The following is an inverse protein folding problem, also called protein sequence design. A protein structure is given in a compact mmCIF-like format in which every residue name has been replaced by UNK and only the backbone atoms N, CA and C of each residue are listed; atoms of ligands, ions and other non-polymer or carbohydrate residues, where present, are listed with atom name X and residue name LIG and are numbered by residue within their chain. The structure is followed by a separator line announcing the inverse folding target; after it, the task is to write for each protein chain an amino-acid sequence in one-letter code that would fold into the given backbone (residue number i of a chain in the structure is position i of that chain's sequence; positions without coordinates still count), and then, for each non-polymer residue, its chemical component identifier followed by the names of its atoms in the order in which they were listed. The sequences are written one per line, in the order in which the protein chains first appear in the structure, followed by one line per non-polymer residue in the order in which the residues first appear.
data_IF_437537407803
#
_entry.id   IF_437537407803
#
_cell.length_a   1.000
_cell.length_b   1.000
_cell.length_c   1.000
_cell.angle_alpha   90.00
_cell.angle_beta   90.00
_cell.angle_gamma   90.00
#
_symmetry.space_group_name_H-M   'P 1'
#
loop_
_entity.id
_entity.type
_entity.pdbx_description
1 polymer ?
#
# COMPACT_ATOMS: atom_id res chain seq x y z
N UNK A 1 8.69 -51.46 -51.27
CA UNK A 1 10.34 -51.10 -51.62
C UNK A 1 10.55 -49.81 -52.07
N UNK A 2 10.90 -48.52 -51.07
CA UNK A 2 11.53 -48.52 -50.18
C UNK A 2 10.79 -47.13 -49.34
N UNK A 3 10.33 -47.12 -48.37
CA UNK A 3 9.69 -45.98 -47.52
C UNK A 3 11.30 -44.79 -47.51
N UNK A 4 10.66 -43.72 -46.87
CA UNK A 4 10.77 -42.48 -46.52
C UNK A 4 9.89 -41.77 -45.51
N UNK A 5 10.33 -42.31 -44.43
CA UNK A 5 9.24 -41.52 -43.65
C UNK A 5 10.23 -40.13 -42.78
N UNK A 6 9.83 -38.59 -42.91
CA UNK A 6 10.40 -37.70 -41.55
C UNK A 6 9.23 -37.11 -41.20
N UNK A 7 9.13 -37.37 -40.34
CA UNK A 7 8.37 -36.94 -39.06
C UNK A 7 10.06 -36.03 -38.71
N UNK A 8 9.84 -35.07 -38.03
CA UNK A 8 10.19 -34.31 -36.31
C UNK A 8 9.01 -33.40 -35.92
N UNK A 9 8.47 -33.52 -34.85
CA UNK A 9 9.08 -32.52 -33.29
C UNK A 9 9.39 -31.09 -34.02
N UNK A 10 7.84 -30.59 -33.82
CA UNK A 10 8.45 -29.55 -32.56
C UNK A 10 6.76 -29.24 -32.18
N UNK A 11 6.74 -29.67 -30.70
CA UNK A 11 5.78 -29.27 -29.38
C UNK A 11 5.84 -27.66 -29.43
N UNK A 12 4.54 -27.10 -30.00
CA UNK A 12 4.23 -25.79 -29.77
C UNK A 12 4.04 -26.15 -27.60
N UNK A 13 5.22 -26.15 -26.79
CA UNK A 13 5.44 -25.58 -26.06
C UNK A 13 4.54 -24.51 -25.65
N UNK A 14 3.11 -24.39 -25.00
CA UNK A 14 2.52 -22.63 -24.70
C UNK A 14 2.80 -22.59 -23.69
N UNK A 15 4.18 -21.83 -23.30
CA UNK A 15 5.03 -21.29 -22.23
C UNK A 15 2.97 -20.83 -21.09
N UNK A 16 3.01 -21.50 -20.37
CA UNK A 16 2.02 -21.23 -19.10
C UNK A 16 2.92 -19.89 -18.38
N UNK A 17 2.78 -18.83 -18.95
CA UNK A 17 3.29 -17.29 -18.22
C UNK A 17 2.35 -17.75 -17.17
N UNK A 18 2.89 -18.19 -15.60
CA UNK A 18 2.31 -18.71 -14.23
C UNK A 18 2.15 -16.89 -13.85
N UNK A 19 1.16 -16.46 -13.67
CA UNK A 19 0.67 -15.09 -12.62
C UNK A 19 1.27 -15.08 -11.58
N UNK A 20 1.88 -15.61 -11.46
CA UNK A 20 2.40 -15.95 -9.51
C UNK A 20 3.14 -14.87 -8.92
N UNK A 21 4.27 -14.92 -10.07
CA UNK A 21 5.34 -13.68 -10.06
C UNK A 21 4.57 -12.00 -9.43
N UNK A 22 3.56 -11.72 -10.75
CA UNK A 22 2.95 -10.35 -10.06
C UNK A 22 1.99 -9.98 -8.53
N UNK A 23 1.54 -11.29 -8.10
CA UNK A 23 0.76 -10.94 -6.99
C UNK A 23 1.97 -11.32 -5.75
N UNK A 24 3.22 -11.83 -5.60
CA UNK A 24 4.22 -11.67 -5.36
C UNK A 24 4.72 -10.38 -4.96
N UNK A 25 5.37 -9.60 -6.00
CA UNK A 25 5.44 -8.10 -5.66
C UNK A 25 4.33 -7.22 -5.08
N UNK A 26 3.40 -7.54 -5.50
CA UNK A 26 1.99 -6.27 -4.88
C UNK A 26 1.79 -6.97 -3.72
N UNK A 27 2.20 -8.44 -2.96
CA UNK A 27 2.32 -7.88 -1.43
C UNK A 27 3.38 -7.52 -0.94
N UNK A 28 5.02 -7.52 -1.02
CA UNK A 28 5.80 -7.29 -0.67
C UNK A 28 5.29 -5.57 -0.61
N UNK A 29 5.10 -4.96 -2.01
CA UNK A 29 5.18 -3.22 -1.90
C UNK A 29 3.98 -3.26 -1.03
N UNK A 30 2.67 -3.90 -0.90
CA UNK A 30 1.73 -3.61 0.21
C UNK A 30 2.28 -4.15 1.51
N UNK A 31 3.07 -4.11 2.10
CA UNK A 31 4.24 -4.90 3.54
C UNK A 31 4.94 -3.75 3.95
N UNK A 32 5.32 -2.79 2.69
CA UNK A 32 6.23 -1.27 2.62
C UNK A 32 5.38 -0.51 2.96
N UNK A 33 4.28 -0.61 2.33
CA UNK A 33 3.42 0.74 2.41
C UNK A 33 2.70 1.07 3.96
N UNK A 34 2.40 -0.38 4.14
CA UNK A 34 1.95 -0.24 5.56
C UNK A 34 2.76 -0.36 6.64
N UNK A 35 3.68 -0.66 6.51
CA UNK A 35 5.19 -0.76 7.40
C UNK A 35 5.89 0.85 7.28
N UNK A 36 5.50 1.63 6.60
CA UNK A 36 5.96 2.96 6.41
C UNK A 36 4.95 3.70 7.35
N UNK A 37 3.49 3.53 6.74
CA UNK A 37 2.40 3.92 7.15
C UNK A 37 1.90 3.99 9.11
N UNK A 38 2.63 2.76 9.56
CA UNK A 38 2.69 2.44 10.58
C UNK A 38 3.96 3.71 11.69
N UNK A 39 4.83 3.15 10.66
CA UNK A 39 5.98 4.19 11.59
C UNK A 39 5.40 5.82 11.45
N UNK A 40 4.91 5.80 10.29
CA UNK A 40 4.29 7.65 10.59
C UNK A 40 3.40 7.86 11.27
N UNK A 41 2.31 6.98 11.71
CA UNK A 41 1.38 7.15 12.61
C UNK A 41 1.86 7.23 13.58
N UNK A 42 2.78 6.13 13.98
CA UNK A 42 3.40 6.00 15.43
C UNK A 42 4.36 7.31 15.79
N UNK A 43 4.94 7.63 14.48
CA UNK A 43 5.92 9.54 15.00
C UNK A 43 4.72 10.21 15.19
N UNK A 44 3.77 10.28 14.74
CA UNK A 44 3.32 11.40 14.32
C UNK A 44 2.76 11.26 16.18
N UNK A 45 1.91 10.66 16.56
CA UNK A 45 1.33 10.23 17.77
C UNK A 45 1.89 10.34 19.02
N UNK A 46 3.11 10.29 19.11
CA UNK A 46 4.45 11.25 19.54
C UNK A 46 4.00 12.82 20.04
N UNK A 47 3.44 13.46 18.95
CA UNK A 47 4.08 15.01 19.30
C UNK A 47 1.88 15.63 18.94
N UNK A 48 1.62 15.09 17.86
CA UNK A 48 0.24 15.48 18.37
C UNK A 48 -0.98 14.30 18.56
N UNK A 49 -2.19 14.52 18.87
CA UNK A 49 -3.27 14.04 18.73
C UNK A 49 -3.59 13.53 16.93
N UNK A 50 -4.03 12.29 16.49
CA UNK A 50 -3.93 11.45 15.32
C UNK A 50 -5.62 11.88 15.00
N UNK A 51 -6.01 11.53 13.86
CA UNK A 51 -7.44 12.00 13.69
C UNK A 51 -7.80 9.94 13.59
N UNK A 52 -9.03 9.85 14.00
CA UNK A 52 -9.73 8.51 14.42
C UNK A 52 -9.49 7.65 12.95
N UNK A 53 -9.74 8.78 11.82
CA UNK A 53 -9.51 7.82 10.64
C UNK A 53 -8.41 7.24 10.12
N UNK A 54 -7.38 7.74 10.45
CA UNK A 54 -5.94 7.00 10.73
C UNK A 54 -5.57 5.47 10.56
N UNK A 55 -5.91 5.23 11.43
CA UNK A 55 -6.09 3.73 12.02
C UNK A 55 -7.01 2.73 11.60
N UNK A 56 -8.58 3.56 11.16
CA UNK A 56 -9.70 2.90 10.53
C UNK A 56 -9.20 2.52 9.32
N UNK A 57 -8.27 3.25 8.65
CA UNK A 57 -7.55 3.25 6.84
C UNK A 57 -6.75 2.01 6.97
N UNK A 58 -6.47 1.91 8.44
CA UNK A 58 -5.08 0.61 8.03
C UNK A 58 -5.38 -0.77 8.64
N UNK A 59 -6.80 -0.46 8.99
CA UNK A 59 -7.57 -1.64 9.07
C UNK A 59 -8.58 -2.12 8.07
N UNK A 60 -9.11 -1.17 6.99
CA UNK A 60 -9.69 -1.28 5.46
C UNK A 60 -7.97 -1.72 5.11
N UNK A 61 -7.24 -1.20 4.96
CA UNK A 61 -6.08 -1.96 4.27
C UNK A 61 -5.63 -3.24 4.64
N UNK A 62 -5.19 -3.77 5.54
CA UNK A 62 -5.47 -5.25 6.05
C UNK A 62 -6.18 -6.17 5.07
N UNK A 63 -7.75 -5.56 5.62
CA UNK A 63 -9.12 -6.06 5.16
C UNK A 63 -9.37 -6.45 3.28
N UNK A 64 -8.94 -5.38 2.33
CA UNK A 64 -8.29 -5.27 1.23
C UNK A 64 -7.23 -6.11 0.84
N UNK A 65 -5.77 -6.11 1.53
CA UNK A 65 -5.01 -7.31 1.56
C UNK A 65 -5.75 -8.55 1.51
N UNK A 66 -5.88 -8.68 2.74
CA UNK A 66 -6.65 -10.31 2.88
C UNK A 66 -7.54 -10.75 1.90
N UNK A 67 -8.16 -9.75 1.73
CA UNK A 67 -8.91 -10.01 -0.18
C UNK A 67 -8.32 -10.06 -1.19
N UNK A 68 -6.96 -10.26 -1.37
CA UNK A 68 -6.30 -10.19 -2.48
C UNK A 68 -6.06 -9.20 -3.32
N UNK A 69 -6.33 -7.91 -2.74
CA UNK A 69 -6.51 -6.73 -3.20
C UNK A 69 -5.65 -5.85 -2.83
N UNK A 70 -4.20 -6.00 -3.12
CA UNK A 70 -3.20 -5.33 -2.49
C UNK A 70 -3.22 -3.85 -3.41
N UNK A 71 -3.41 -3.57 -4.47
CA UNK A 71 -3.65 -1.95 -4.93
C UNK A 71 -4.61 -1.73 -3.67
N UNK A 72 -5.49 -1.85 -3.56
CA UNK A 72 -6.40 -1.15 -2.72
C UNK A 72 -5.88 -0.88 -1.26
N UNK A 73 -4.84 -1.95 -0.49
CA UNK A 73 -4.52 -2.12 0.75
C UNK A 73 -3.35 -0.77 0.65
N UNK A 74 -2.72 -0.66 -0.89
CA UNK A 74 -1.47 0.28 -0.47
C UNK A 74 -1.89 1.36 -0.70
N UNK A 75 -2.84 1.83 -1.67
CA UNK A 75 -3.71 3.28 -1.23
C UNK A 75 -4.14 4.00 -0.07
N UNK A 76 -4.88 2.06 0.51
CA UNK A 76 -5.37 2.85 1.80
C UNK A 76 -4.47 3.30 3.10
N UNK A 77 -3.67 2.57 3.12
CA UNK A 77 -2.07 2.49 3.84
C UNK A 77 -1.12 3.80 3.62
N UNK A 78 -1.36 4.00 2.01
CA UNK A 78 -0.55 5.52 1.87
C UNK A 78 -1.85 6.50 2.14
N UNK A 79 -2.73 6.71 2.53
CA UNK A 79 -3.75 7.52 2.61
C UNK A 79 -3.62 7.89 4.45
N UNK A 80 -3.29 6.64 5.16
CA UNK A 80 -3.40 6.79 6.57
C UNK A 80 -2.11 7.38 6.76
N UNK A 81 -0.57 7.13 6.27
CA UNK A 81 0.45 7.63 6.17
C UNK A 81 0.10 9.07 6.20
N UNK A 82 -0.47 9.68 4.99
CA UNK A 82 -1.13 11.08 4.58
C UNK A 82 -2.00 11.92 5.69
N UNK A 83 -2.78 11.37 6.16
CA UNK A 83 -3.33 11.82 7.27
C UNK A 83 -2.70 12.20 8.92
N UNK A 84 -1.21 10.95 8.99
CA UNK A 84 -0.45 11.10 10.00
C UNK A 84 0.69 12.41 9.81
N UNK A 85 1.09 12.65 8.43
CA UNK A 85 1.67 13.54 8.09
C UNK A 85 0.80 15.34 7.93
N UNK A 86 -0.32 15.40 7.59
CA UNK A 86 -1.11 16.58 7.59
C UNK A 86 -1.61 17.18 9.20
N UNK A 87 -1.85 15.36 9.83
CA UNK A 87 -2.21 16.13 11.17
C UNK A 87 -0.82 16.62 11.84
N UNK A 88 0.12 16.24 11.69
CA UNK A 88 1.89 17.08 12.34
C UNK A 88 1.40 18.47 11.42
N UNK A 89 1.56 18.78 10.07
CA UNK A 89 1.60 19.90 9.68
C UNK A 89 0.69 20.91 10.31
N UNK A 90 -0.52 20.56 10.82
CA UNK A 90 -1.49 21.37 11.05
C UNK A 90 -1.41 21.79 12.65
N UNK A 91 -1.20 20.82 13.23
CA UNK A 91 -0.64 21.25 14.69
C UNK A 91 0.32 22.12 15.01
N UNK A 92 1.21 22.33 13.77
CA UNK A 92 2.62 23.03 13.97
C UNK A 92 2.16 24.27 13.19
N UNK A 93 1.10 24.32 12.34
CA UNK A 93 0.50 25.76 11.86
C UNK A 93 -0.63 26.72 13.20
N UNK A 94 -0.76 25.38 13.77
CA UNK A 94 -1.98 26.06 14.67
C UNK A 94 -1.10 26.47 16.40
N UNK A 95 0.16 25.95 16.13
CA UNK A 95 1.04 26.45 17.33
C UNK A 95 1.78 27.44 17.07
N UNK A 96 2.05 27.59 15.65
CA UNK A 96 2.63 29.25 15.40
C UNK A 96 1.22 29.76 15.46
N UNK A 97 0.40 30.22 14.88
CA UNK A 97 -0.92 30.62 14.64
C UNK A 97 -1.76 31.17 15.65
N UNK A 98 -1.86 30.11 16.35
CA UNK A 98 -2.93 29.99 17.23
C UNK A 98 -3.99 31.75 17.78
N UNK A 99 -2.36 32.39 18.44
CA UNK A 99 -2.62 34.03 19.02
C UNK A 99 -3.52 34.80 17.72
N UNK A 100 -3.37 34.77 16.57
CA UNK A 100 -4.04 35.41 15.58
C UNK A 100 -5.48 35.42 15.19
N UNK A 101 -5.86 34.49 15.86
CA UNK A 101 -7.72 33.94 16.06
C UNK A 101 -8.34 33.97 17.22
N UNK A 102 -7.56 34.57 18.27
CA UNK A 102 -8.37 34.96 19.39
C UNK A 102 -8.99 36.31 19.39
N UNK A 103 -10.05 36.38 19.62
CA UNK A 103 -10.64 37.61 19.74
C UNK A 103 -9.82 38.88 20.75
N UNK A 104 -9.66 39.96 20.62
CA UNK A 104 -9.13 40.74 21.62
C UNK A 104 -9.71 41.49 22.44
#
# INVERSE_FOLDING_TARGET
MKRNLYLPFSALLAVLMSPASAMAADADEYVAALEKAQSQICEAATRVQLWNTSEALLEEAAEAAAKGNFDEGIKLANEAALHAELAVATAVREKKNWHLYVPK
#
